data_IF_664220938657
#
_entry.id   IF_664220938657
#
_cell.length_a   1.000
_cell.length_b   1.000
_cell.length_c   1.000
_cell.angle_alpha   90.00
_cell.angle_beta   90.00
_cell.angle_gamma   90.00
#
_symmetry.space_group_name_H-M   'P 1'
#
loop_
_entity.id
_entity.type
_entity.pdbx_description
1 polymer ?
#
# COMPACT_ATOMS: atom_id res chain seq x y z
N UNK A 1 -16.22 26.66 -1.12
CA UNK A 1 -14.70 25.96 -0.44
C UNK A 1 -15.38 25.23 1.25
N UNK A 2 -15.11 23.92 1.15
CA UNK A 2 -15.65 23.53 2.45
C UNK A 2 -15.09 23.92 3.42
N UNK A 3 -15.38 24.56 4.72
CA UNK A 3 -14.97 24.91 5.56
C UNK A 3 -14.73 23.77 6.64
N UNK A 4 -13.98 22.65 6.26
CA UNK A 4 -13.79 21.18 6.95
C UNK A 4 -12.48 21.97 7.75
N UNK A 5 -12.21 20.99 9.08
CA UNK A 5 -11.22 21.67 9.76
C UNK A 5 -9.93 20.43 9.38
N UNK A 6 -8.73 21.13 9.70
CA UNK A 6 -7.46 19.91 9.37
C UNK A 6 -7.58 19.36 10.14
N UNK A 7 -8.01 19.04 11.35
CA UNK A 7 -8.02 18.22 12.26
C UNK A 7 -8.97 18.61 13.63
N UNK A 8 -10.01 16.90 13.72
CA UNK A 8 -11.02 16.81 14.75
C UNK A 8 -10.20 16.80 16.02
N UNK A 9 -11.58 17.56 17.31
CA UNK A 9 -10.71 17.28 18.48
C UNK A 9 -12.06 16.21 19.12
N UNK A 10 -12.62 16.09 18.64
CA UNK A 10 -13.77 15.07 19.27
C UNK A 10 -13.71 13.56 19.05
N UNK A 11 -14.02 13.00 20.32
CA UNK A 11 -13.40 11.92 20.63
C UNK A 11 -14.81 10.72 19.45
N UNK A 12 -15.92 11.44 18.64
CA UNK A 12 -16.24 10.30 17.84
C UNK A 12 -15.64 10.84 16.48
N UNK A 13 -14.81 11.62 16.37
CA UNK A 13 -14.36 12.21 14.51
C UNK A 13 -12.90 11.96 14.68
N UNK A 14 -12.12 11.38 15.95
CA UNK A 14 -10.56 10.98 15.59
C UNK A 14 -10.38 10.05 16.73
N UNK A 15 -9.24 9.14 16.11
CA UNK A 15 -8.70 7.92 17.42
C UNK A 15 -7.50 7.56 17.12
N UNK A 16 -6.50 7.96 18.28
CA UNK A 16 -5.20 8.00 17.99
C UNK A 16 -5.13 9.25 17.60
N UNK A 17 -5.45 10.06 18.07
CA UNK A 17 -4.99 11.51 17.21
C UNK A 17 -5.18 11.75 15.87
N UNK A 18 -6.21 10.78 14.57
CA UNK A 18 -6.15 10.75 13.81
C UNK A 18 -7.48 10.55 13.30
N UNK A 19 -7.55 11.42 12.37
CA UNK A 19 -9.14 12.08 11.77
C UNK A 19 -9.78 10.61 11.42
N UNK A 20 -10.95 10.31 11.22
CA UNK A 20 -11.37 9.60 11.22
C UNK A 20 -13.28 9.95 10.33
N UNK A 21 -12.96 11.48 9.96
CA UNK A 21 -13.90 12.04 9.16
C UNK A 21 -13.44 12.46 8.26
N UNK A 22 -13.81 13.09 6.96
CA UNK A 22 -13.28 13.44 5.70
C UNK A 22 -12.70 15.28 6.50
N UNK A 23 -11.60 15.70 6.15
CA UNK A 23 -11.13 16.50 6.84
C UNK A 23 -10.82 17.37 5.31
N UNK A 24 -9.87 18.41 5.93
CA UNK A 24 -9.85 19.74 4.98
C UNK A 24 -8.55 19.03 3.64
N UNK A 25 -7.24 18.37 4.37
CA UNK A 25 -6.61 17.79 3.41
C UNK A 25 -6.93 16.34 2.52
N UNK A 26 -7.89 15.64 3.56
CA UNK A 26 -8.63 14.80 2.44
C UNK A 26 -9.33 15.25 1.23
N UNK A 27 -10.10 16.47 1.35
CA UNK A 27 -10.83 16.67 0.47
C UNK A 27 -9.93 17.55 -0.88
N UNK A 28 -8.72 17.75 -0.28
CA UNK A 28 -7.74 18.43 -1.50
C UNK A 28 -6.78 17.04 -1.98
N UNK A 29 -6.46 16.44 -0.92
CA UNK A 29 -5.62 15.11 -1.79
C UNK A 29 -7.30 14.46 -2.94
N UNK A 30 -7.97 14.00 -2.52
CA UNK A 30 -9.13 13.30 -2.93
C UNK A 30 -9.27 14.42 -4.62
N UNK A 31 -9.16 15.51 -4.39
CA UNK A 31 -9.53 16.57 -5.89
C UNK A 31 -8.04 16.57 -6.25
N UNK A 32 -7.08 16.27 -5.85
CA UNK A 32 -5.79 15.36 -6.84
C UNK A 32 -5.67 14.64 -7.62
N UNK A 33 -6.47 13.42 -6.90
CA UNK A 33 -6.63 12.17 -7.37
C UNK A 33 -7.78 11.97 -8.50
N UNK A 34 -8.54 12.87 -8.49
CA UNK A 34 -10.01 13.20 -9.65
C UNK A 34 -9.16 13.73 -10.59
N UNK A 35 -8.39 14.96 -10.62
CA UNK A 35 -7.94 15.54 -11.57
C UNK A 35 -6.89 14.88 -12.45
N UNK A 36 -5.96 13.92 -10.96
CA UNK A 36 -5.27 12.86 -12.38
C UNK A 36 -6.03 11.57 -13.22
N UNK A 37 -7.20 11.37 -12.45
CA UNK A 37 -8.16 10.60 -13.34
C UNK A 37 -9.10 11.36 -14.55
N UNK A 38 -8.87 12.63 -14.44
CA UNK A 38 -9.41 13.51 -16.01
C UNK A 38 -8.25 13.41 -16.48
N UNK A 39 -7.19 13.87 -16.21
CA UNK A 39 -5.48 14.13 -17.12
C UNK A 39 -5.27 12.81 -17.95
N UNK A 40 -5.53 11.58 -17.21
CA UNK A 40 -5.06 10.38 -18.21
C UNK A 40 -6.13 9.91 -18.72
N UNK A 41 -6.01 8.60 -19.40
CA UNK A 41 -6.70 8.27 -20.11
C UNK A 41 -8.15 7.42 -19.12
N UNK A 42 -9.64 7.44 -19.57
CA UNK A 42 -9.79 7.96 -21.57
C UNK A 42 -9.99 9.13 -21.68
N UNK A 43 -10.30 9.85 -20.81
CA UNK A 43 -10.30 11.18 -20.55
C UNK A 43 -9.56 12.53 -21.27
N UNK A 44 -8.22 12.04 -21.09
CA UNK A 44 -6.98 12.75 -21.60
C UNK A 44 -6.80 14.42 -21.74
N UNK A 45 -7.17 14.67 -20.85
CA UNK A 45 -8.00 16.25 -20.59
C UNK A 45 -6.44 16.93 -19.71
N UNK A 46 -5.40 16.77 -20.48
CA UNK A 46 -3.79 16.93 -19.71
C UNK A 46 -3.42 18.53 -19.09
N UNK A 47 -4.58 19.39 -19.34
CA UNK A 47 -4.31 20.81 -18.60
C UNK A 47 -5.22 20.34 -17.25
N UNK A 48 -5.40 19.24 -16.53
CA UNK A 48 -5.87 19.04 -15.12
C UNK A 48 -4.66 18.52 -14.38
N UNK A 49 -3.34 18.11 -15.25
CA UNK A 49 -2.18 17.95 -14.42
C UNK A 49 -2.09 18.82 -13.84
N UNK A 50 -1.70 20.37 -13.95
CA UNK A 50 -1.86 21.18 -13.12
C UNK A 50 -2.37 21.66 -12.05
N UNK A 51 -4.08 21.21 -12.21
CA UNK A 51 -4.90 21.34 -11.20
C UNK A 51 -4.52 20.45 -10.14
N UNK A 52 -4.12 18.57 -10.62
CA UNK A 52 -3.56 17.93 -9.25
C UNK A 52 -2.27 18.24 -8.75
N UNK A 53 -1.56 18.84 -9.31
CA UNK A 53 -0.28 19.21 -9.01
C UNK A 53 -0.63 20.53 -7.47
N UNK A 54 -1.24 21.18 -8.11
CA UNK A 54 -1.85 22.61 -7.12
C UNK A 54 -2.38 21.79 -5.98
N UNK A 55 -3.40 20.49 -5.98
CA UNK A 55 -3.64 20.38 -4.89
C UNK A 55 -3.12 19.54 -4.35
N UNK A 56 -2.11 18.77 -4.69
CA UNK A 56 -1.64 17.69 -4.37
C UNK A 56 -0.42 18.45 -3.54
N UNK A 57 -0.13 19.82 -4.23
CA UNK A 57 1.48 20.58 -3.19
C UNK A 57 0.63 21.39 -2.01
N UNK A 58 -0.99 21.54 -2.10
CA UNK A 58 -1.75 22.20 -0.96
C UNK A 58 -1.41 21.60 0.20
N UNK A 59 -1.73 19.85 -0.09
CA UNK A 59 -1.34 19.06 1.39
C UNK A 59 -0.14 19.02 1.59
N UNK A 60 0.50 18.89 0.98
CA UNK A 60 2.39 18.52 1.34
C UNK A 60 2.50 19.67 1.66
N UNK A 61 2.37 21.13 1.56
CA UNK A 61 2.42 22.66 1.81
C UNK A 61 2.08 22.70 3.90
N UNK A 62 0.57 22.02 3.62
CA UNK A 62 0.34 22.14 4.77
C UNK A 62 0.76 21.33 5.95
N UNK A 63 1.23 20.09 5.59
CA UNK A 63 2.18 19.05 6.39
C UNK A 63 3.80 20.02 6.74
N UNK A 64 4.04 20.57 5.86
CA UNK A 64 5.10 21.20 5.89
C UNK A 64 5.42 22.48 6.99
N UNK A 65 3.95 22.96 7.12
CA UNK A 65 3.74 24.41 7.84
C UNK A 65 3.28 23.76 9.22
N UNK A 66 3.27 22.40 9.53
CA UNK A 66 2.72 21.87 10.90
C UNK A 66 0.77 21.89 10.61
N UNK A 67 0.20 21.98 9.76
CA UNK A 67 -0.96 22.57 9.93
C UNK A 67 -1.79 20.84 9.69
N UNK A 68 -1.24 20.02 9.38
CA UNK A 68 -1.61 18.52 8.98
C UNK A 68 -0.88 18.14 9.21
N UNK A 69 -0.80 16.77 10.10
CA UNK A 69 -0.25 15.91 10.57
C UNK A 69 -0.28 14.55 9.84
N UNK A 70 0.72 14.62 8.99
CA UNK A 70 0.80 13.63 7.99
C UNK A 70 1.98 13.61 7.62
N UNK A 71 2.57 11.83 7.49
CA UNK A 71 3.99 11.80 7.47
C UNK A 71 4.05 10.64 6.88
N UNK A 72 5.06 10.22 5.99
CA UNK A 72 5.53 8.73 5.55
C UNK A 72 5.89 7.96 7.17
N UNK A 73 5.49 6.65 7.32
CA UNK A 73 5.99 5.57 8.03
C UNK A 73 7.34 5.19 8.22
N UNK A 74 8.17 5.38 9.13
CA UNK A 74 9.96 4.93 8.70
C UNK A 74 9.93 3.51 8.32
N UNK A 75 9.06 2.74 8.77
CA UNK A 75 8.17 1.26 8.63
C UNK A 75 7.46 0.68 6.94
N UNK A 76 7.89 0.88 5.94
CA UNK A 76 6.66 0.40 5.33
C UNK A 76 5.77 -0.34 5.61
N UNK A 77 6.26 -1.95 6.26
CA UNK A 77 5.60 -2.81 6.74
C UNK A 77 4.29 -2.41 7.91
N UNK A 78 4.86 -1.39 8.24
CA UNK A 78 3.73 -0.72 9.59
C UNK A 78 2.56 -0.04 9.02
N UNK A 79 2.59 0.31 7.46
CA UNK A 79 1.08 0.59 6.58
C UNK A 79 -0.25 0.09 6.89
N UNK A 80 0.20 -1.28 6.58
CA UNK A 80 -0.68 -2.27 6.77
C UNK A 80 -0.68 -3.23 7.98
N UNK A 81 0.23 -3.35 8.89
CA UNK A 81 -0.03 -3.96 10.15
C UNK A 81 -1.37 -3.72 10.91
N UNK A 82 -1.43 -5.57 11.08
CA UNK A 82 -2.87 -5.31 12.20
C UNK A 82 -2.46 -4.80 13.49
N UNK A 83 -3.53 -3.97 14.27
CA UNK A 83 -3.51 -3.28 14.91
C UNK A 83 -2.67 -1.86 15.05
N UNK A 84 -2.23 -1.55 13.87
CA UNK A 84 -1.93 -0.56 13.19
C UNK A 84 -2.52 0.66 12.43
N UNK A 85 -4.00 0.58 12.42
CA UNK A 85 -5.06 0.79 11.78
C UNK A 85 -4.54 2.84 11.60
N UNK A 86 -4.48 3.75 13.12
CA UNK A 86 -4.86 4.69 12.65
C UNK A 86 -3.42 5.18 13.03
N UNK A 87 -2.71 5.57 12.03
CA UNK A 87 -1.46 6.05 11.63
C UNK A 87 -1.10 7.58 10.91
N UNK A 88 -0.24 8.37 11.26
CA UNK A 88 -0.43 9.50 10.32
C UNK A 88 0.28 9.40 8.62
N UNK A 89 0.11 8.36 7.99
CA UNK A 89 0.17 8.16 6.71
C UNK A 89 -1.02 8.00 6.07
N UNK A 90 -2.11 7.62 6.69
CA UNK A 90 -3.37 7.65 6.59
C UNK A 90 -4.32 9.22 6.28
N UNK A 91 -4.25 9.56 5.38
CA UNK A 91 -5.78 10.73 4.66
C UNK A 91 -6.75 10.19 4.99
N UNK A 92 -7.31 9.09 4.00
CA UNK A 92 -8.48 8.54 4.11
C UNK A 92 -8.73 6.93 4.26
N UNK A 93 -9.74 6.27 5.04
CA UNK A 93 -9.81 4.68 5.14
C UNK A 93 -11.03 4.33 6.01
N UNK A 94 -11.20 3.61 5.34
CA UNK A 94 -12.78 2.43 5.68
C UNK A 94 -12.34 2.07 6.92
N UNK A 95 -13.23 2.11 8.47
CA UNK A 95 -12.80 1.27 9.88
C UNK A 95 -14.13 0.60 9.79
N UNK A 96 -13.38 -0.76 10.30
CA UNK A 96 -14.08 -2.08 10.22
C UNK A 96 -14.82 -2.15 11.43
N UNK A 97 -15.89 -2.68 12.12
CA UNK A 97 -15.86 -3.56 13.67
C UNK A 97 -16.46 -4.76 13.43
N UNK A 98 -15.38 -5.43 13.99
CA UNK A 98 -15.46 -7.06 13.69
C UNK A 98 -17.13 -7.52 15.15
N UNK A 99 -17.09 -6.59 16.01
CA UNK A 99 -18.14 -6.55 16.76
C UNK A 99 -19.11 -6.46 16.51
N UNK A 100 -19.48 -5.71 15.29
CA UNK A 100 -21.05 -6.19 14.43
C UNK A 100 -21.54 -7.56 13.88
N UNK A 101 -20.75 -7.94 13.61
CA UNK A 101 -20.34 -9.53 13.06
C UNK A 101 -20.92 -8.72 11.53
N UNK A 102 -21.00 -10.27 10.57
CA UNK A 102 -20.99 -10.34 9.32
C UNK A 102 -19.84 -10.08 8.41
N UNK A 103 -19.69 -9.73 7.48
CA UNK A 103 -18.80 -9.61 6.45
C UNK A 103 -17.87 -8.27 6.73
N UNK A 104 -17.21 -8.07 6.80
CA UNK A 104 -16.67 -6.34 7.02
C UNK A 104 -15.78 -6.28 6.09
N UNK A 105 -14.93 -7.17 6.17
CA UNK A 105 -13.68 -6.78 5.36
C UNK A 105 -12.96 -8.10 4.69
N UNK A 106 -12.79 -8.01 3.75
CA UNK A 106 -12.45 -9.40 2.53
C UNK A 106 -10.93 -9.47 1.79
N UNK A 107 -10.04 -8.23 1.80
CA UNK A 107 -8.96 -8.50 1.51
C UNK A 107 -8.29 -9.47 1.87
N UNK A 108 -8.17 -9.34 3.42
CA UNK A 108 -7.68 -10.81 3.79
C UNK A 108 -8.03 -11.93 3.05
N UNK A 109 -9.10 -12.37 3.14
CA UNK A 109 -9.35 -13.54 2.74
C UNK A 109 -9.07 -13.88 0.94
N UNK A 110 -10.00 -12.78 0.33
CA UNK A 110 -9.71 -13.02 -1.21
C UNK A 110 -8.18 -12.84 -1.56
N UNK A 111 -7.15 -12.41 -0.91
CA UNK A 111 -5.92 -12.35 -1.86
C UNK A 111 -4.98 -13.51 -0.95
N UNK A 112 -5.30 -14.13 0.52
CA UNK A 112 -4.89 -15.47 0.56
C UNK A 112 -4.77 -16.27 0.09
N UNK A 113 -3.99 -17.08 -0.22
CA UNK A 113 -3.63 -18.52 -0.85
C UNK A 113 -4.76 -19.09 0.11
N UNK A 114 -5.49 -19.83 -0.96
CA UNK A 114 -6.34 -20.88 -0.30
C UNK A 114 -5.62 -22.46 -0.47
N UNK A 115 -5.15 -22.49 0.58
CA UNK A 115 -4.20 -23.61 1.13
C UNK A 115 -4.94 -24.71 2.00
N UNK A 116 -5.67 -25.65 1.56
CA UNK A 116 -6.62 -26.71 2.24
C UNK A 116 -6.04 -26.91 3.45
N UNK A 117 -6.48 -26.64 4.17
CA UNK A 117 -5.49 -26.92 5.73
C UNK A 117 -5.60 -25.63 6.48
N UNK A 118 -5.69 -25.72 7.96
CA UNK A 118 -5.86 -25.22 8.71
C UNK A 118 -4.89 -23.95 9.40
N UNK A 119 -4.06 -23.67 7.73
CA UNK A 119 -2.83 -22.71 8.41
C UNK A 119 -2.93 -21.26 7.31
N UNK A 120 -3.67 -21.25 5.85
CA UNK A 120 -3.69 -20.28 5.27
C UNK A 120 -4.91 -20.30 4.49
N UNK A 121 -5.87 -19.71 5.09
CA UNK A 121 -7.34 -19.99 4.81
C UNK A 121 -7.95 -18.64 4.30
N UNK A 122 -7.43 -18.41 2.59
CA UNK A 122 -7.80 -17.42 2.19
C UNK A 122 -8.94 -18.60 1.03
N UNK A 123 -9.36 -17.78 0.30
CA UNK A 123 -9.86 -18.05 -1.15
C UNK A 123 -9.08 -18.03 -2.60
N UNK A 124 -7.78 -17.52 -2.29
CA UNK A 124 -7.00 -17.88 -3.73
C UNK A 124 -7.87 -16.64 -4.57
N UNK A 125 -8.68 -15.60 -4.67
CA UNK A 125 -9.56 -14.93 -5.67
C UNK A 125 -8.17 -14.03 -6.15
N UNK A 126 -7.70 -13.13 -5.47
CA UNK A 126 -6.40 -12.38 -5.69
C UNK A 126 -5.03 -12.89 -5.65
N UNK A 127 -4.19 -13.32 -7.20
CA UNK A 127 -2.93 -13.95 -6.68
C UNK A 127 -1.99 -12.42 -7.74
N UNK A 128 -0.63 -12.41 -6.85
CA UNK A 128 0.20 -11.64 -7.61
C UNK A 128 0.29 -12.48 -8.83
N UNK A 129 0.80 -11.25 -9.42
CA UNK A 129 1.44 -11.57 -11.29
C UNK A 129 2.63 -11.67 -10.74
N UNK A 130 2.91 -12.74 -11.51
CA UNK A 130 4.73 -12.89 -11.67
C UNK A 130 5.84 -12.21 -11.97
N UNK A 131 5.38 -11.43 -13.32
CA UNK A 131 6.09 -10.45 -14.22
C UNK A 131 6.21 -9.49 -13.29
N UNK A 132 5.57 -8.91 -12.37
CA UNK A 132 5.21 -7.71 -11.61
C UNK A 132 5.96 -7.78 -10.61
N UNK A 133 5.85 -9.19 -9.79
CA UNK A 133 6.66 -9.17 -8.63
C UNK A 133 8.31 -9.53 -8.71
N UNK A 134 8.95 -9.94 -10.29
CA UNK A 134 10.34 -10.00 -10.64
C UNK A 134 10.82 -8.46 -10.49
N UNK A 135 9.78 -7.70 -11.66
CA UNK A 135 10.53 -6.14 -11.47
C UNK A 135 10.00 -5.25 -10.10
N UNK A 136 9.57 -5.82 -9.34
CA UNK A 136 9.02 -5.12 -8.19
C UNK A 136 10.58 -5.00 -7.65
N UNK A 137 11.24 -3.70 -7.59
CA UNK A 137 12.32 -3.33 -6.77
C UNK A 137 11.94 -4.12 -5.16
N UNK A 138 13.41 -4.42 -4.84
CA UNK A 138 14.08 -5.40 -3.69
C UNK A 138 14.02 -4.43 -2.90
N UNK A 139 13.23 -4.88 -1.57
CA UNK A 139 13.78 -3.83 -0.09
C UNK A 139 12.43 -4.26 0.66
N UNK A 140 12.32 -3.39 1.87
CA UNK A 140 11.09 -3.49 2.81
C UNK A 140 10.03 -3.67 2.46
N UNK A 141 9.67 -2.70 0.99
CA UNK A 141 8.40 -2.38 0.87
C UNK A 141 8.09 -4.08 0.03
N UNK A 142 8.74 -4.22 -0.83
CA UNK A 142 8.66 -6.21 -1.52
C UNK A 142 8.34 -7.33 -0.39
N UNK A 143 9.36 -7.40 0.59
CA UNK A 143 8.92 -8.37 1.58
C UNK A 143 8.01 -8.23 2.67
N UNK A 144 7.54 -6.97 2.71
CA UNK A 144 6.01 -6.66 3.27
C UNK A 144 4.63 -6.99 2.69
N UNK A 145 5.50 -6.75 1.40
CA UNK A 145 3.92 -7.00 0.42
C UNK A 145 3.98 -8.55 0.15
N UNK A 146 4.98 -9.39 -0.42
CA UNK A 146 4.73 -10.64 -0.93
C UNK A 146 5.00 -11.44 0.08
N UNK A 147 4.94 -12.48 1.05
CA UNK A 147 5.32 -13.99 1.15
C UNK A 147 6.66 -14.51 0.03
N UNK A 148 7.79 -14.63 0.84
CA UNK A 148 8.78 -15.77 -0.20
C UNK A 148 7.98 -17.26 0.16
N UNK A 149 7.67 -17.49 0.95
CA UNK A 149 7.49 -18.93 1.08
C UNK A 149 5.81 -19.47 1.09
N UNK A 150 5.22 -20.78 0.97
CA UNK A 150 3.77 -21.23 1.54
C UNK A 150 4.19 -22.34 2.12
N UNK A 151 3.80 -22.13 3.28
CA UNK A 151 3.21 -23.00 4.07
C UNK A 151 2.16 -24.18 3.49
N UNK A 152 3.70 -25.55 3.21
CA UNK A 152 2.62 -26.97 2.34
C UNK A 152 0.91 -27.49 3.88
N UNK A 153 0.66 -28.31 3.11
CA UNK A 153 0.28 -28.86 4.30
C UNK A 153 0.62 -29.73 5.07
N UNK A 154 1.88 -30.46 4.75
CA UNK A 154 2.47 -30.98 5.88
C UNK A 154 3.21 -30.81 6.42
N UNK A 155 3.14 -29.26 6.84
CA UNK A 155 3.93 -28.43 7.45
C UNK A 155 5.18 -27.71 7.22
N UNK A 156 5.62 -28.50 6.04
CA UNK A 156 6.65 -27.59 5.40
C UNK A 156 6.74 -26.23 3.98
N UNK A 157 7.80 -25.22 4.74
CA UNK A 157 7.66 -23.89 4.13
C UNK A 157 8.66 -24.32 2.89
N UNK A 158 8.19 -24.17 1.71
CA UNK A 158 8.77 -23.86 0.55
C UNK A 158 8.78 -22.81 -0.23
N UNK A 159 9.77 -22.04 -0.91
CA UNK A 159 10.11 -21.07 -1.86
C UNK A 159 8.74 -20.95 -2.88
N UNK A 160 7.93 -20.13 -3.43
CA UNK A 160 6.87 -20.23 -4.18
C UNK A 160 7.23 -20.16 -5.83
N UNK A 161 8.44 -19.89 -5.81
CA UNK A 161 9.23 -20.24 -6.74
C UNK A 161 10.16 -21.34 -7.02
N UNK A 162 10.37 -22.29 -6.09
CA UNK A 162 11.05 -23.37 -6.20
C UNK A 162 10.41 -24.68 -7.03
N UNK A 163 10.20 -23.96 -8.04
CA UNK A 163 9.43 -25.55 -8.87
C UNK A 163 10.64 -25.80 -9.75
N UNK A 164 11.04 -27.00 -9.88
CA UNK A 164 11.88 -28.30 -10.49
C UNK A 164 11.03 -27.94 -11.66
N UNK A 165 11.55 -27.50 -12.70
CA UNK A 165 11.60 -27.91 -14.07
C UNK A 165 10.27 -26.76 -14.58
N UNK A 166 9.74 -26.03 -13.85
CA UNK A 166 8.83 -25.21 -14.22
C UNK A 166 7.81 -25.77 -13.39
N UNK A 167 7.52 -26.97 -13.10
CA UNK A 167 6.36 -27.45 -12.28
C UNK A 167 6.10 -27.51 -10.89
N UNK A 168 4.96 -27.27 -10.42
CA UNK A 168 4.40 -27.27 -9.28
C UNK A 168 5.46 -28.64 -8.55
N UNK A 169 6.04 -27.68 -6.99
CA UNK A 169 6.65 -28.61 -5.43
C UNK A 169 5.85 -29.70 -5.86
N UNK A 170 6.46 -31.06 -6.13
CA UNK A 170 5.73 -32.45 -6.66
C UNK A 170 5.29 -33.16 -5.00
N UNK A 171 4.89 -32.52 -4.24
CA UNK A 171 4.32 -32.65 -2.27
C UNK A 171 3.10 -32.79 -2.82
N UNK A 172 2.55 -34.30 -2.55
CA UNK A 172 1.32 -34.63 -2.29
C UNK A 172 0.16 -33.90 -2.00
N UNK A 173 0.25 -32.14 -1.47
CA UNK A 173 -0.29 -31.65 -1.41
C UNK A 173 -0.18 -30.43 -2.08
N UNK A 174 0.44 -30.13 -2.88
CA UNK A 174 0.07 -29.05 -4.65
C UNK A 174 -1.45 -29.07 -4.72
N UNK A 175 -2.46 -28.32 -3.85
CA UNK A 175 -3.80 -27.86 -4.14
C UNK A 175 -3.84 -27.05 -5.20
N UNK A 176 -2.47 -26.41 -5.46
CA UNK A 176 -2.52 -25.42 -6.92
C UNK A 176 -1.36 -25.77 -7.48
N UNK A 177 -1.88 -25.83 -8.96
CA UNK A 177 -1.22 -26.39 -10.03
C UNK A 177 -0.43 -24.78 -10.17
N UNK A 178 -0.72 -23.30 -9.76
CA UNK A 178 0.20 -22.13 -9.94
C UNK A 178 0.44 -21.68 -9.07
N UNK A 179 2.12 -21.63 -8.47
CA UNK A 179 2.67 -21.42 -7.24
C UNK A 179 2.58 -19.72 -8.18
N UNK A 180 2.39 -18.67 -7.20
CA UNK A 180 2.33 -17.18 -7.48
C UNK A 180 3.24 -16.99 -5.98
N UNK A 181 3.58 -15.33 -5.84
CA UNK A 181 3.52 -15.29 -4.51
C UNK A 181 2.33 -14.51 -3.93
N UNK A 182 2.40 -14.58 -2.89
CA UNK A 182 0.90 -14.17 -2.39
C UNK A 182 0.96 -13.23 -1.44
N UNK A 183 -0.01 -12.40 -1.52
CA UNK A 183 0.03 -11.09 -0.78
C UNK A 183 -0.31 -10.74 0.93
N UNK A 184 0.64 -10.80 1.34
CA UNK A 184 0.88 -10.78 3.75
C UNK A 184 0.72 -9.33 3.38
N UNK A 185 0.10 -8.36 2.92
CA UNK A 185 0.30 -6.74 3.60
C UNK A 185 -1.25 -6.95 4.09
N UNK A 186 -2.01 -7.64 3.26
CA UNK A 186 -3.58 -7.57 3.73
C UNK A 186 -3.66 -8.59 5.00
N UNK A 187 -2.99 -9.38 5.19
CA UNK A 187 -2.78 -10.78 6.17
C UNK A 187 -3.27 -9.97 7.78
N UNK A 188 -3.65 -10.42 8.59
CA UNK A 188 -3.85 -10.23 9.95
C UNK A 188 -3.03 -10.81 10.95
N UNK A 189 -2.38 -12.11 10.82
CA UNK A 189 -1.55 -12.43 11.91
C UNK A 189 -0.34 -12.39 12.02
N UNK A 190 0.67 -12.45 13.22
CA UNK A 190 2.14 -12.94 13.15
C UNK A 190 2.21 -13.67 13.29
N UNK A 191 3.79 -13.48 12.34
CA UNK A 191 4.97 -14.91 12.08
C UNK A 191 5.27 -14.56 13.96
N UNK A 192 5.44 -16.42 14.54
CA UNK A 192 5.97 -16.56 15.52
C UNK A 192 7.50 -16.90 15.84
N UNK A 193 7.79 -16.85 14.57
CA UNK A 193 9.16 -16.83 14.42
C UNK A 193 9.96 -15.59 14.75
N UNK A 194 9.72 -14.62 13.62
CA UNK A 194 10.21 -13.50 13.19
C UNK A 194 10.05 -12.45 14.27
N UNK A 195 8.75 -12.47 14.41
CA UNK A 195 7.73 -11.53 15.12
C UNK A 195 7.36 -10.55 14.45
N UNK A 196 7.84 -10.71 13.24
CA UNK A 196 7.28 -9.52 11.92
C UNK A 196 5.69 -9.04 11.77
N UNK A 197 5.85 -7.58 11.71
CA UNK A 197 4.25 -7.40 11.40
C UNK A 197 3.48 -8.41 10.68
N UNK A 198 1.82 -8.24 10.63
CA UNK A 198 1.28 -9.10 10.13
C UNK A 198 0.98 -9.02 8.65
N UNK A 199 2.07 -7.91 8.04
CA UNK A 199 2.51 -8.09 6.36
C UNK A 199 3.56 -9.25 6.24
N UNK A 200 4.72 -9.23 7.56
CA UNK A 200 5.72 -10.18 6.82
C UNK A 200 5.78 -11.25 8.26
N UNK A 201 4.74 -11.44 9.38
CA UNK A 201 4.52 -11.99 10.38
C UNK A 201 4.18 -12.64 10.20
N UNK A 202 4.07 -13.84 9.53
CA UNK A 202 2.96 -15.01 10.04
C UNK A 202 2.84 -16.12 10.90
N UNK A 203 1.42 -16.16 11.70
CA UNK A 203 1.33 -16.93 13.10
C UNK A 203 0.85 -17.92 12.34
N UNK A 204 1.66 -19.43 11.28
CA UNK A 204 1.48 -20.57 10.65
C UNK A 204 1.01 -21.39 12.11
N UNK A 205 0.88 -21.00 12.84
CA UNK A 205 0.35 -21.73 14.15
C UNK A 205 -1.08 -21.52 14.29
N UNK A 206 -1.44 -20.45 14.00
CA UNK A 206 -2.84 -20.01 13.96
C UNK A 206 -3.66 -19.75 12.60
N UNK A 207 -4.83 -19.88 12.60
CA UNK A 207 -5.40 -19.90 11.67
C UNK A 207 -5.37 -18.24 11.63
N UNK A 208 -5.33 -17.79 9.80
CA UNK A 208 -5.21 -16.47 9.58
C UNK A 208 -7.08 -16.05 9.57
N UNK A 209 -7.94 -16.98 10.52
CA UNK A 209 -8.99 -16.55 10.35
C UNK A 209 -9.74 -15.58 11.28
N UNK A 210 -9.55 -14.74 10.86
CA UNK A 210 -11.39 -13.64 11.43
C UNK A 210 -12.75 -13.45 11.08
N UNK A 211 -12.47 -15.04 9.94
CA UNK A 211 -13.73 -14.90 10.00
C UNK A 211 -14.75 -14.21 8.89
N UNK A 212 -13.80 -13.55 7.71
CA UNK A 212 -14.09 -11.80 7.42
C UNK A 212 -15.03 -11.06 8.50
N UNK A 213 -14.28 -11.22 9.46
CA UNK A 213 -15.05 -9.91 10.44
C UNK A 213 -13.56 -9.77 11.23
N UNK A 214 -12.72 -8.40 10.36
CA UNK A 214 -11.49 -7.62 11.46
C UNK A 214 -11.81 -6.83 11.13
N UNK A 215 -10.72 -6.01 12.34
CA UNK A 215 -11.04 -4.63 12.40
C UNK A 215 -10.02 -3.96 11.92
N UNK A 216 -8.91 -4.69 10.16
CA UNK A 216 -7.97 -4.05 9.60
C UNK A 216 -8.81 -2.72 8.55
N UNK A 217 -8.34 -1.45 8.92
CA UNK A 217 -8.59 -0.37 8.23
C UNK A 217 -8.02 -0.69 6.89
N UNK A 218 -9.33 -0.56 5.94
CA UNK A 218 -9.00 -0.67 4.61
C UNK A 218 -8.62 1.17 4.40
N UNK A 219 -7.07 1.19 3.81
CA UNK A 219 -6.45 2.55 3.37
C UNK A 219 -6.74 2.83 2.06
N UNK A 220 -7.50 3.67 2.32
CA UNK A 220 -7.94 4.41 0.73
C UNK A 220 -7.35 6.09 0.30
N UNK A 221 -6.32 6.49 0.71
CA UNK A 221 -5.77 7.78 0.36
C UNK A 221 -4.56 7.83 1.45
N UNK A 222 -2.93 7.53 1.29
CA UNK A 222 -2.42 8.06 1.80
C UNK A 222 -1.31 9.26 1.73
N UNK A 223 -0.37 9.53 2.27
CA UNK A 223 0.28 10.18 1.95
C UNK A 223 1.39 10.23 1.19
N UNK A 224 1.78 8.93 1.01
CA UNK A 224 2.58 8.71 -0.01
C UNK A 224 2.00 8.93 -1.51
N UNK A 225 0.77 8.44 -1.63
CA UNK A 225 -0.46 9.01 -2.71
C UNK A 225 0.03 9.94 -3.32
N UNK A 226 0.20 11.20 -2.41
CA UNK A 226 -0.19 12.51 -2.05
C UNK A 226 1.23 13.00 -2.82
N UNK A 227 2.25 12.60 -2.47
CA UNK A 227 3.53 12.93 -3.12
C UNK A 227 3.60 12.18 -4.56
N UNK A 228 3.70 11.04 -4.71
CA UNK A 228 3.36 10.62 -6.02
C UNK A 228 1.83 11.23 -6.83
N UNK A 229 1.47 11.61 -6.55
CA UNK A 229 0.74 12.08 -7.61
C UNK A 229 1.22 13.72 -7.95
N UNK A 230 1.46 14.29 -7.06
CA UNK A 230 2.67 15.51 -7.21
C UNK A 230 3.41 15.31 -8.26
N UNK A 231 4.51 14.36 -7.42
CA UNK A 231 5.51 14.18 -8.79
C UNK A 231 5.26 13.61 -10.06
N UNK A 232 4.39 13.04 -9.93
CA UNK A 232 3.60 12.57 -11.81
C UNK A 232 3.29 13.96 -12.67
N UNK A 233 2.31 14.83 -10.94
CA UNK A 233 1.65 15.46 -12.82
C UNK A 233 2.49 17.01 -12.45
N UNK A 234 2.97 17.58 -11.26
CA UNK A 234 3.97 18.69 -11.65
C UNK A 234 4.90 18.30 -12.83
N UNK A 235 5.60 17.25 -13.07
CA UNK A 235 6.20 16.58 -13.98
C UNK A 235 5.61 16.87 -15.40
N UNK A 236 4.53 16.59 -15.76
CA UNK A 236 3.47 16.44 -16.96
C UNK A 236 3.53 17.75 -16.87
N UNK A 237 3.00 18.33 -15.93
CA UNK A 237 2.43 20.08 -16.00
C UNK A 237 3.75 20.85 -16.17
N UNK A 238 5.18 20.93 -16.00
CA UNK A 238 6.49 21.24 -16.79
C UNK A 238 6.60 22.40 -15.08
N UNK A 239 6.27 21.99 -14.04
CA UNK A 239 5.73 22.63 -12.36
C UNK A 239 7.30 22.09 -12.24
N UNK A 240 6.99 22.89 -10.52
CA UNK A 240 8.86 22.69 -9.63
C UNK A 240 8.86 21.22 -9.75
N UNK A 241 10.20 20.61 -10.73
CA UNK A 241 11.02 19.81 -11.31
C UNK A 241 11.38 19.01 -9.74
N UNK A 242 12.12 20.09 -9.26
CA UNK A 242 12.80 19.64 -7.96
C UNK A 242 12.54 19.19 -6.94
N UNK A 243 10.74 19.94 -6.74
CA UNK A 243 10.57 19.69 -5.67
C UNK A 243 9.59 18.10 -6.13
N UNK A 244 9.41 17.98 -7.40
CA UNK A 244 8.43 16.38 -7.46
C UNK A 244 9.77 15.25 -7.18
N UNK A 245 10.76 15.75 -8.01
CA UNK A 245 12.00 14.94 -7.70
C UNK A 245 12.36 14.55 -5.82
N UNK A 246 12.12 15.46 -5.18
CA UNK A 246 11.95 15.14 -3.81
C UNK A 246 10.68 14.63 -3.11
N UNK A 247 10.12 14.33 -3.60
CA UNK A 247 8.60 14.07 -3.40
C UNK A 247 8.89 12.27 -4.05
N UNK A 248 9.18 12.04 -4.95
CA UNK A 248 9.69 10.71 -5.76
C UNK A 248 10.71 10.12 -4.49
N UNK A 249 11.38 10.80 -4.18
CA UNK A 249 12.84 10.20 -3.79
C UNK A 249 12.34 9.73 -2.48
N UNK A 250 11.58 10.63 -1.29
CA UNK A 250 11.13 10.55 -0.10
C UNK A 250 10.66 9.16 -0.08
N UNK A 251 9.50 9.00 -1.07
CA UNK A 251 8.44 7.29 -1.52
C UNK A 251 9.84 6.34 -1.33
N UNK A 252 10.95 5.89 -2.43
CA UNK A 252 11.48 5.58 -2.69
C UNK A 252 12.65 5.08 -2.01
N UNK A 253 13.14 5.88 -0.73
CA UNK A 253 14.01 5.61 0.48
C UNK A 253 13.44 5.31 1.08
N UNK A 254 12.32 5.40 1.74
CA UNK A 254 11.15 5.05 2.57
C UNK A 254 11.31 2.91 1.99
N UNK A 255 11.20 2.93 0.84
CA UNK A 255 10.79 1.58 0.25
C UNK A 255 11.77 0.55 0.06
N UNK A 256 12.62 0.90 -0.26
CA UNK A 256 13.70 0.71 -1.15
C UNK A 256 15.28 0.31 -0.45
N UNK A 257 15.70 -0.60 -0.47
CA UNK A 257 17.15 -0.72 -0.05
C UNK A 257 18.07 -0.36 -1.21
N UNK A 258 18.03 -0.02 -2.32
CA UNK A 258 19.28 0.21 -2.99
C UNK A 258 18.93 1.86 -3.58
N UNK A 259 20.04 2.65 -2.69
CA UNK A 259 20.39 4.22 -2.77
C UNK A 259 20.19 4.66 -4.26
N UNK A 260 21.03 3.80 -4.91
CA UNK A 260 21.23 3.85 -6.20
C UNK A 260 20.27 4.17 -6.94
N UNK A 261 19.08 3.53 -6.79
CA UNK A 261 17.76 3.58 -7.39
C UNK A 261 17.04 4.53 -6.78
N UNK A 262 17.19 5.29 -5.54
CA UNK A 262 16.79 6.40 -4.75
C UNK A 262 17.78 7.34 -5.42
N UNK A 263 18.54 7.72 -5.74
CA UNK A 263 19.85 8.55 -5.81
C UNK A 263 19.42 9.43 -7.65
N UNK A 264 19.06 8.05 -8.79
CA UNK A 264 19.16 8.37 -9.97
C UNK A 264 17.52 8.79 -10.38
N UNK A 265 17.00 9.10 -9.33
CA UNK A 265 15.71 10.49 -9.56
C UNK A 265 16.41 11.83 -9.82
N UNK A 266 17.54 11.84 -9.57
CA UNK A 266 18.28 13.42 -9.89
C UNK A 266 18.96 13.72 -11.30
N UNK A 267 18.81 12.14 -12.05
CA UNK A 267 19.54 12.95 -12.97
C UNK A 267 18.58 12.40 -14.48
N UNK A 268 16.95 12.33 -13.86
CA UNK A 268 15.92 11.90 -14.87
C UNK A 268 15.25 13.31 -15.60
N UNK A 269 14.66 13.33 -16.91
CA UNK A 269 14.13 14.56 -17.42
C UNK A 269 12.55 14.07 -16.86
N UNK A 270 12.22 15.20 -16.89
CA UNK A 270 10.41 15.61 -16.55
C UNK A 270 9.47 14.34 -16.80
N UNK A 271 9.88 13.89 -18.08
CA UNK A 271 8.83 13.02 -18.57
C UNK A 271 9.32 11.67 -17.77
N UNK A 272 10.67 11.15 -18.22
CA UNK A 272 10.87 10.03 -16.94
C UNK A 272 10.31 10.16 -15.92
N UNK A 273 10.70 11.16 -15.01
CA UNK A 273 10.00 11.36 -13.30
C UNK A 273 8.88 11.15 -13.58
N UNK A 274 7.70 11.70 -14.39
CA UNK A 274 6.39 11.22 -14.91
C UNK A 274 6.14 9.55 -15.27
N UNK A 275 7.08 8.92 -15.66
CA UNK A 275 6.51 7.90 -15.66
C UNK A 275 7.08 6.78 -13.96
N UNK A 276 8.44 7.52 -13.93
CA UNK A 276 8.99 6.40 -12.53
C UNK A 276 8.12 6.86 -11.30
N UNK A 277 7.43 8.47 -11.62
CA UNK A 277 6.18 8.46 -10.15
C UNK A 277 4.96 7.58 -10.77
N UNK A 278 5.02 7.07 -12.11
CA UNK A 278 3.31 6.38 -12.28
C UNK A 278 3.62 5.19 -11.81
N UNK A 279 4.86 4.45 -12.19
CA UNK A 279 5.61 2.95 -11.66
C UNK A 279 5.75 3.04 -10.42
N UNK A 280 6.19 4.14 -9.72
CA UNK A 280 6.08 3.64 -8.15
C UNK A 280 4.93 3.62 -7.46
N UNK A 281 3.84 4.19 -7.66
CA UNK A 281 2.13 4.32 -7.56
C UNK A 281 2.24 2.61 -7.77
N UNK A 282 2.07 1.84 -8.71
CA UNK A 282 2.00 0.23 -8.72
C UNK A 282 2.71 -0.34 -7.71
N UNK A 283 3.95 0.01 -7.34
CA UNK A 283 5.00 -0.67 -5.86
C UNK A 283 3.77 -0.24 -4.82
N UNK A 284 3.52 1.36 -4.37
CA UNK A 284 3.39 1.87 -2.95
C UNK A 284 2.21 1.26 -3.14
#
# INVERSE_FOLDING_TARGET
ACNLPAKYTEANRSIEGQNIYVSDQTVKATLAAVYMAMAGYPLNKTEYYANAADKAKEVMDGVNKGTYDHSLLSEWKDVFSYGKNHHNETLLGIDYNSNFGGWQEWDSQLSSCHQSGKLWSGWGDFLAERRYWKNFPDGPRKDAVYSKQILLNNGVLVDWWATTDGKPYNGTNAVFADYRPMFVAFTVNKDPVTGLPASAAFDYTKPIWGGMCINKRHQLIRYSEVLLWYAESAARAGKDLSLAKSALKQVRARACSDESFVAAVDAVSAEQLAEAAYEEHGYE
#
